data_IF_126693820823
#
_entry.id   IF_126693820823
#
_cell.length_a   1.000
_cell.length_b   1.000
_cell.length_c   1.000
_cell.angle_alpha   90.00
_cell.angle_beta   90.00
_cell.angle_gamma   90.00
#
_symmetry.space_group_name_H-M   'P 1'
#
loop_
_entity.id
_entity.type
_entity.pdbx_description
1 polymer ?
#
# COMPACT_ATOMS: atom_id res chain seq x y z
N UNK A 1 -12.52 24.66 -5.36
CA UNK A 1 -11.31 24.38 -4.89
C UNK A 1 -11.16 22.89 -5.11
N UNK A 2 -11.70 21.97 -4.85
CA UNK A 2 -11.65 20.43 -4.97
C UNK A 2 -11.95 20.52 -6.61
N UNK A 3 -13.01 21.12 -7.03
CA UNK A 3 -12.63 20.80 -8.72
C UNK A 3 -11.88 21.60 -9.33
N UNK A 4 -11.43 22.59 -8.83
CA UNK A 4 -10.25 23.00 -9.27
C UNK A 4 -8.55 22.55 -9.53
N UNK A 5 -8.75 21.25 -8.25
CA UNK A 5 -7.33 20.00 -7.89
C UNK A 5 -7.71 19.39 -8.89
N UNK A 6 -8.68 18.82 -9.46
CA UNK A 6 -8.80 17.68 -10.39
C UNK A 6 -8.80 17.78 -11.52
N UNK A 7 -9.24 19.19 -11.63
CA UNK A 7 -8.81 20.02 -13.20
C UNK A 7 -7.44 19.98 -13.46
N UNK A 8 -6.69 20.66 -12.35
CA UNK A 8 -5.34 21.56 -13.07
C UNK A 8 -4.48 20.09 -12.69
N UNK A 9 -4.49 19.57 -11.44
CA UNK A 9 -3.15 18.41 -11.25
C UNK A 9 -3.92 17.55 -12.24
N UNK A 10 -5.23 16.40 -11.97
CA UNK A 10 -5.18 15.27 -12.57
C UNK A 10 -6.14 15.73 -14.27
N UNK A 11 -6.06 16.33 -14.69
CA UNK A 11 -6.77 16.79 -16.42
C UNK A 11 -8.74 16.33 -15.95
N UNK A 12 -9.12 16.37 -14.66
CA UNK A 12 -10.60 15.34 -14.61
C UNK A 12 -11.01 16.64 -14.20
N UNK A 13 -12.37 16.59 -15.01
CA UNK A 13 -13.47 17.85 -14.72
C UNK A 13 -14.78 17.35 -14.31
N UNK A 14 -15.48 18.11 -13.33
CA UNK A 14 -16.33 17.61 -12.10
C UNK A 14 -15.98 16.00 -11.10
N UNK A 15 -16.71 15.56 -10.96
CA UNK A 15 -16.61 14.52 -10.30
C UNK A 15 -16.05 13.02 -10.96
N UNK A 16 -17.23 12.99 -12.13
CA UNK A 16 -17.16 12.03 -13.17
C UNK A 16 -16.49 12.21 -14.16
N UNK A 17 -15.67 13.40 -14.46
CA UNK A 17 -14.78 13.69 -15.65
C UNK A 17 -15.06 13.83 -16.88
N UNK A 18 -16.94 14.38 -16.65
CA UNK A 18 -17.69 14.86 -17.47
C UNK A 18 -18.46 16.78 -17.41
N UNK A 19 -17.56 17.14 -16.97
CA UNK A 19 -17.90 18.46 -15.84
C UNK A 19 -19.35 18.57 -15.54
N UNK A 20 -19.62 17.81 -15.29
CA UNK A 20 -21.55 17.24 -14.63
C UNK A 20 -21.57 18.34 -13.21
N UNK A 21 -22.86 19.10 -12.77
CA UNK A 21 -23.03 20.51 -12.01
C UNK A 21 -22.56 19.65 -11.05
N UNK A 22 -21.97 20.06 -10.09
CA UNK A 22 -21.52 20.20 -8.52
C UNK A 22 -22.70 20.73 -7.67
N UNK A 23 -22.95 19.72 -7.16
CA UNK A 23 -24.62 20.42 -6.39
C UNK A 23 -24.63 20.04 -5.12
N UNK A 24 -24.43 21.15 -3.91
CA UNK A 24 -24.17 21.06 -2.62
C UNK A 24 -25.33 21.79 -1.70
N UNK A 25 -25.98 20.08 -0.79
CA UNK A 25 -27.20 20.85 -0.34
C UNK A 25 -27.01 21.35 1.35
N UNK A 26 -26.79 22.17 1.26
CA UNK A 26 -26.51 22.79 2.85
C UNK A 26 -27.82 23.20 3.70
N UNK A 27 -27.31 23.49 5.31
CA UNK A 27 -28.90 23.31 5.87
C UNK A 27 -29.74 21.96 6.11
N UNK A 28 -29.56 20.96 5.02
CA UNK A 28 -30.05 19.42 5.33
C UNK A 28 -30.61 19.58 6.90
N UNK A 29 -31.78 19.19 6.81
CA UNK A 29 -32.16 18.95 8.45
C UNK A 29 -33.63 17.60 8.13
N UNK A 30 -32.50 16.52 8.58
CA UNK A 30 -33.02 15.50 8.91
C UNK A 30 -33.56 15.16 10.69
N UNK A 31 -34.25 15.53 11.07
CA UNK A 31 -34.59 15.76 12.56
C UNK A 31 -33.92 14.05 13.35
N UNK A 32 -34.43 13.09 12.78
CA UNK A 32 -33.75 11.65 13.38
C UNK A 32 -31.95 11.33 12.94
N UNK A 33 -31.51 12.15 12.21
CA UNK A 33 -29.49 11.73 11.98
C UNK A 33 -28.86 12.78 12.94
N UNK A 34 -28.06 12.38 12.74
CA UNK A 34 -26.72 13.21 13.88
C UNK A 34 -26.03 13.97 13.09
N UNK A 35 -25.13 15.17 13.19
CA UNK A 35 -23.95 15.68 12.56
C UNK A 35 -23.48 14.79 11.87
N UNK A 36 -23.37 15.16 10.37
CA UNK A 36 -22.60 14.22 9.09
C UNK A 36 -22.71 15.15 7.77
N UNK A 37 -21.72 14.46 6.74
CA UNK A 37 -21.65 15.00 5.44
C UNK A 37 -21.92 13.62 4.90
N UNK A 38 -22.47 13.91 3.47
CA UNK A 38 -22.34 12.44 3.01
C UNK A 38 -22.65 12.67 1.10
N UNK A 39 -22.04 12.03 0.66
CA UNK A 39 -22.40 12.08 -1.22
C UNK A 39 -23.26 11.06 -1.22
N UNK A 40 -24.31 11.65 -1.75
CA UNK A 40 -25.55 10.86 -2.47
C UNK A 40 -25.40 10.33 -3.91
N UNK A 41 -24.95 8.69 -4.16
CA UNK A 41 -24.72 8.46 -5.25
C UNK A 41 -25.80 8.16 -6.46
N UNK A 42 -26.91 8.30 -5.81
CA UNK A 42 -28.35 8.16 -6.59
C UNK A 42 -28.49 9.78 -7.27
N UNK A 43 -28.61 10.56 -6.36
CA UNK A 43 -28.55 12.02 -6.62
C UNK A 43 -27.79 12.70 -7.38
N UNK A 44 -26.55 12.24 -6.99
CA UNK A 44 -24.77 12.93 -7.45
C UNK A 44 -24.85 13.66 -6.88
N UNK A 45 -25.06 14.13 -5.38
CA UNK A 45 -25.31 15.55 -4.72
C UNK A 45 -24.29 15.49 -3.44
N UNK A 46 -23.93 16.23 -2.46
CA UNK A 46 -23.20 16.74 -1.34
C UNK A 46 -24.07 17.35 -0.64
N UNK A 47 -24.97 16.23 0.65
CA UNK A 47 -25.91 16.79 1.75
C UNK A 47 -24.54 17.13 2.84
N UNK A 48 -24.85 18.01 3.73
CA UNK A 48 -24.62 18.43 5.27
C UNK A 48 -26.04 18.40 5.96
N UNK A 49 -26.09 17.84 7.05
CA UNK A 49 -26.69 17.67 8.07
C UNK A 49 -25.97 18.35 9.47
N UNK A 50 -25.75 19.37 9.68
CA UNK A 50 -25.19 19.88 10.63
C UNK A 50 -26.29 21.02 10.83
N UNK A 51 -25.95 21.77 12.36
CA UNK A 51 -26.53 23.08 12.35
C UNK A 51 -25.82 24.07 13.12
N UNK A 52 -25.67 24.78 12.12
CA UNK A 52 -25.04 25.93 12.40
C UNK A 52 -24.54 26.91 13.79
N UNK A 53 -23.95 27.39 14.55
CA UNK A 53 -24.08 28.10 15.64
C UNK A 53 -25.03 29.31 15.80
N UNK A 54 -25.10 29.65 14.47
CA UNK A 54 -25.89 31.17 14.02
C UNK A 54 -27.46 30.83 13.57
N UNK A 55 -27.92 29.72 13.45
CA UNK A 55 -28.83 29.22 12.47
C UNK A 55 -29.83 29.19 13.08
N UNK A 56 -31.41 29.05 12.49
CA UNK A 56 -32.37 29.07 12.98
C UNK A 56 -33.03 27.27 13.90
N UNK A 57 -31.83 26.32 12.64
CA UNK A 57 -32.04 25.01 13.57
C UNK A 57 -31.78 24.65 15.43
N UNK A 58 -31.10 25.72 15.61
CA UNK A 58 -30.89 25.76 16.82
C UNK A 58 -32.11 26.34 18.06
N UNK A 59 -33.03 26.61 17.16
CA UNK A 59 -34.09 27.01 18.03
C UNK A 59 -34.91 25.77 18.10
N UNK A 60 -35.31 24.47 17.25
CA UNK A 60 -35.37 23.35 17.76
C UNK A 60 -35.04 22.59 18.62
N UNK A 61 -33.92 22.89 19.29
CA UNK A 61 -33.34 22.34 20.29
C UNK A 61 -32.97 20.56 19.85
N UNK A 62 -32.50 20.40 18.98
CA UNK A 62 -32.49 19.09 18.76
C UNK A 62 -30.73 18.25 18.71
N UNK A 63 -30.83 18.00 20.02
CA UNK A 63 -29.21 17.77 20.70
C UNK A 63 -28.54 16.39 19.82
N UNK A 64 -29.41 16.14 18.95
CA UNK A 64 -28.29 15.08 18.35
C UNK A 64 -27.54 15.50 16.61
N UNK A 65 -27.99 17.18 16.44
CA UNK A 65 -27.46 17.50 15.63
C UNK A 65 -27.20 18.95 15.79
N UNK A 66 -27.50 19.74 17.35
CA UNK A 66 -26.48 20.09 18.11
C UNK A 66 -25.62 20.05 19.25
N UNK A 67 -24.50 19.39 18.27
CA UNK A 67 -23.74 18.57 19.55
C UNK A 67 -22.33 19.39 19.15
N UNK A 68 -22.17 20.18 20.30
CA UNK A 68 -20.83 20.83 20.48
C UNK A 68 -19.16 20.45 20.61
N UNK A 69 -19.45 18.82 20.16
CA UNK A 69 -18.03 18.61 19.36
C UNK A 69 -17.55 18.91 18.19
N UNK A 70 -19.15 19.83 17.26
CA UNK A 70 -19.09 19.94 16.23
C UNK A 70 -18.31 21.00 15.46
N UNK A 71 -18.19 21.61 14.96
CA UNK A 71 -18.20 22.80 14.32
C UNK A 71 -19.14 22.95 13.07
N UNK A 72 -18.17 22.45 12.18
CA UNK A 72 -18.59 23.17 10.53
C UNK A 72 -18.20 21.94 9.37
N UNK A 73 -19.17 21.04 8.92
CA UNK A 73 -19.77 20.04 7.85
C UNK A 73 -19.11 20.57 6.61
N UNK A 74 -19.00 22.07 6.46
CA UNK A 74 -18.92 22.37 4.91
C UNK A 74 -17.18 22.82 5.26
N UNK A 75 -16.27 22.87 5.69
CA UNK A 75 -15.40 22.67 5.71
C UNK A 75 -14.53 21.80 4.76
N UNK A 76 -13.53 22.38 4.09
CA UNK A 76 -12.79 21.91 2.73
C UNK A 76 -12.22 20.89 2.92
N UNK A 77 -12.42 20.10 4.37
CA UNK A 77 -11.95 18.94 4.74
C UNK A 77 -12.88 17.86 4.41
N UNK A 78 -13.98 17.85 4.75
CA UNK A 78 -15.15 16.69 5.04
C UNK A 78 -15.63 17.41 3.36
N UNK A 79 -15.55 18.74 2.57
CA UNK A 79 -16.57 18.93 1.57
C UNK A 79 -15.57 18.31 0.10
N UNK A 80 -14.19 17.93 0.07
CA UNK A 80 -13.17 17.66 -0.24
C UNK A 80 -13.53 15.71 -0.30
N UNK A 81 -13.37 15.70 1.18
CA UNK A 81 -13.86 14.03 1.06
C UNK A 81 -15.13 13.81 0.50
N UNK A 82 -16.40 14.16 0.74
CA UNK A 82 -17.82 14.22 0.07
C UNK A 82 -17.64 13.92 -1.75
N UNK A 83 -16.89 15.02 -1.98
CA UNK A 83 -16.49 15.11 -3.32
C UNK A 83 -15.74 13.63 -4.14
N UNK A 84 -14.57 13.86 -3.27
CA UNK A 84 -13.82 12.47 -3.40
C UNK A 84 -14.41 10.75 -3.56
N UNK A 85 -15.57 10.58 -3.04
CA UNK A 85 -16.78 9.81 -3.42
C UNK A 85 -17.46 9.75 -4.78
N UNK A 86 -18.05 10.66 -5.11
CA UNK A 86 -18.13 11.23 -6.37
C UNK A 86 -16.79 10.67 -7.32
N UNK A 87 -15.54 11.07 -7.12
CA UNK A 87 -14.59 10.71 -8.00
C UNK A 87 -14.69 9.08 -7.82
N UNK A 88 -14.26 8.58 -6.95
CA UNK A 88 -14.08 6.82 -6.35
C UNK A 88 -15.54 6.73 -7.19
N UNK A 89 -16.41 7.09 -7.25
CA UNK A 89 -17.37 6.35 -8.10
C UNK A 89 -18.08 6.10 -9.13
N UNK A 90 -16.95 7.21 -9.93
CA UNK A 90 -16.96 7.36 -11.07
C UNK A 90 -15.89 6.54 -11.86
N UNK A 91 -14.72 6.32 -11.12
CA UNK A 91 -13.61 5.47 -11.79
C UNK A 91 -13.45 4.46 -11.55
N UNK A 92 -13.69 3.63 -10.57
CA UNK A 92 -13.60 2.63 -9.86
C UNK A 92 -14.80 1.52 -9.17
N UNK A 93 -15.91 2.42 -9.14
CA UNK A 93 -17.12 1.81 -8.56
C UNK A 93 -16.90 0.87 -7.65
N UNK A 94 -16.06 1.50 -6.05
CA UNK A 94 -16.43 0.49 -5.65
C UNK A 94 -17.71 0.33 -4.33
N UNK A 95 -18.22 -0.99 -4.20
CA UNK A 95 -19.34 -1.34 -3.64
C UNK A 95 -19.26 -1.46 -1.97
N UNK A 96 -19.81 -1.82 -1.24
CA UNK A 96 -20.35 -1.57 0.03
C UNK A 96 -19.87 -3.21 0.58
N UNK A 97 -19.54 -3.81 -0.15
CA UNK A 97 -18.74 -4.66 0.94
C UNK A 97 -17.13 -4.32 1.38
N UNK A 98 -16.57 -4.72 2.33
CA UNK A 98 -15.82 -4.34 3.49
C UNK A 98 -14.69 -3.63 3.25
N UNK A 99 -13.80 -4.45 2.74
CA UNK A 99 -12.52 -3.95 1.91
C UNK A 99 -12.54 -2.57 0.99
N UNK A 100 -13.58 -3.27 0.06
CA UNK A 100 -13.93 -1.66 -1.21
C UNK A 100 -14.31 -0.82 -0.90
N UNK A 101 -15.47 -0.65 0.33
CA UNK A 101 -16.07 0.59 1.18
C UNK A 101 -14.68 0.45 1.58
N UNK A 102 -14.08 0.64 2.98
CA UNK A 102 -13.36 0.98 3.20
C UNK A 102 -11.93 1.58 2.57
N UNK A 103 -11.22 1.19 1.22
CA UNK A 103 -10.75 2.05 0.20
C UNK A 103 -11.40 2.98 -0.19
N UNK A 104 -12.92 3.06 -0.10
CA UNK A 104 -13.91 4.37 -1.08
C UNK A 104 -13.42 5.54 0.24
N UNK A 105 -13.62 5.00 1.68
CA UNK A 105 -13.18 6.02 2.47
C UNK A 105 -11.87 6.50 2.38
N UNK A 106 -11.09 5.63 2.55
CA UNK A 106 -9.61 6.15 2.32
C UNK A 106 -9.19 7.02 1.29
N UNK A 107 -9.62 6.75 0.03
CA UNK A 107 -9.54 7.70 -1.08
C UNK A 107 -10.00 8.74 -1.02
N UNK A 108 -11.54 8.73 -0.32
CA UNK A 108 -11.74 10.14 0.12
C UNK A 108 -10.56 10.90 1.02
N UNK A 109 -10.31 10.25 2.10
CA UNK A 109 -9.34 11.01 3.08
C UNK A 109 -8.40 11.74 2.07
N UNK A 110 -7.92 10.74 1.09
CA UNK A 110 -6.38 10.83 0.35
C UNK A 110 -7.10 12.00 -0.75
N UNK A 111 -7.79 12.25 -1.21
CA UNK A 111 -8.85 13.35 -1.90
C UNK A 111 -8.34 14.46 -0.42
N UNK A 112 -9.19 14.89 0.43
CA UNK A 112 -9.00 15.65 0.95
C UNK A 112 -7.06 16.44 1.64
N UNK A 113 -6.68 15.39 1.69
CA UNK A 113 -5.08 15.57 1.75
C UNK A 113 -4.46 16.57 0.64
N UNK A 114 -4.72 15.51 -0.32
CA UNK A 114 -3.94 16.26 -1.80
C UNK A 114 -4.67 17.66 -1.87
N UNK A 115 -6.04 17.92 -1.66
CA UNK A 115 -6.63 19.54 -1.79
C UNK A 115 -6.36 20.32 -0.82
N UNK A 116 -6.14 19.89 0.30
CA UNK A 116 -5.40 20.64 1.03
C UNK A 116 -3.62 20.88 1.09
N UNK A 117 -3.19 20.28 0.64
CA UNK A 117 -1.63 20.32 -0.03
C UNK A 117 -1.93 21.34 -1.42
N UNK A 118 -2.61 20.88 -2.16
CA UNK A 118 -3.25 22.15 -3.29
C UNK A 118 -3.13 23.57 -2.48
N UNK A 119 -4.39 23.28 -2.21
CA UNK A 119 -4.67 25.06 -1.71
C UNK A 119 -3.61 25.99 -1.16
N UNK A 120 -2.72 25.00 -0.26
CA UNK A 120 -1.56 25.96 0.44
C UNK A 120 -0.86 25.70 -0.41
N UNK A 121 -0.32 25.22 -1.70
CA UNK A 121 0.58 25.82 -2.30
C UNK A 121 -0.16 27.02 -3.33
N UNK A 122 -1.09 26.58 -3.54
CA UNK A 122 -1.79 27.65 -4.88
C UNK A 122 -2.36 28.84 -4.26
N UNK A 123 -2.70 28.50 -3.26
CA UNK A 123 -4.06 29.80 -2.40
C UNK A 123 -3.09 30.24 -1.37
N UNK A 124 -1.95 29.78 -1.17
CA UNK A 124 -1.32 30.12 0.41
C UNK A 124 -1.97 30.16 1.52
N UNK A 125 -3.31 29.32 1.30
CA UNK A 125 -3.91 28.56 2.56
C UNK A 125 -3.08 27.59 3.94
N UNK A 126 -3.14 27.61 5.06
CA UNK A 126 -2.40 27.04 6.43
C UNK A 126 -3.13 25.69 6.52
N UNK A 127 -3.92 24.50 5.74
CA UNK A 127 -4.64 24.11 5.86
C UNK A 127 -3.70 22.60 6.72
N UNK A 128 -4.00 21.91 7.58
CA UNK A 128 -3.44 20.69 8.34
C UNK A 128 -3.83 19.56 6.83
N UNK A 129 -2.87 18.65 6.94
CA UNK A 129 -2.63 18.00 5.72
C UNK A 129 -3.00 16.36 6.13
N UNK A 130 -2.33 16.19 7.84
CA UNK A 130 -2.63 14.98 8.08
C UNK A 130 -3.45 15.06 9.17
N UNK A 131 -4.21 15.90 9.52
CA UNK A 131 -5.75 15.88 10.36
C UNK A 131 -6.49 15.28 9.34
N UNK A 132 -8.17 15.00 9.44
CA UNK A 132 -9.18 14.68 9.08
C UNK A 132 -10.33 15.43 9.44
N UNK A 133 -10.64 16.68 8.94
CA UNK A 133 -11.72 17.34 9.59
C UNK A 133 -11.83 18.31 10.26
N UNK A 134 -10.40 18.66 10.78
CA UNK A 134 -9.74 18.87 12.22
C UNK A 134 -10.56 20.89 11.97
N UNK A 135 -11.05 21.19 11.20
CA UNK A 135 -11.59 22.32 11.33
C UNK A 135 -13.65 21.54 11.62
N UNK A 136 -13.60 21.06 11.26
CA UNK A 136 -15.08 20.31 12.50
C UNK A 136 -15.19 19.59 13.59
N UNK A 137 -13.44 19.31 13.96
CA UNK A 137 -13.56 18.97 15.03
C UNK A 137 -12.37 19.41 15.56
N UNK A 138 -12.54 20.76 16.20
CA UNK A 138 -11.31 21.60 16.58
C UNK A 138 -10.67 20.66 18.23
N UNK A 139 -8.91 20.78 17.98
CA UNK A 139 -8.46 20.00 19.00
C UNK A 139 -8.14 18.89 18.36
N UNK A 140 -8.25 18.08 17.69
CA UNK A 140 -7.57 16.75 16.81
C UNK A 140 -7.97 16.64 15.80
N UNK A 141 -8.99 17.14 15.47
CA UNK A 141 -10.06 16.24 13.96
C UNK A 141 -10.82 14.44 14.09
N UNK A 142 -11.20 14.53 12.95
CA UNK A 142 -11.87 13.31 13.43
C UNK A 142 -11.20 11.89 13.42
N UNK A 143 -10.24 12.06 12.43
CA UNK A 143 -8.66 10.90 12.24
C UNK A 143 -8.13 11.52 12.09
N UNK A 144 -6.57 10.56 11.57
CA UNK A 144 -5.06 11.10 11.61
C UNK A 144 -4.56 9.96 10.73
N UNK A 145 -4.28 10.68 9.03
CA UNK A 145 -3.36 9.96 8.68
C UNK A 145 -2.30 9.32 8.73
N UNK A 146 -1.55 10.54 9.76
CA UNK A 146 -0.02 10.23 9.75
C UNK A 146 -0.04 9.48 11.70
N UNK A 147 -0.91 9.57 12.46
CA UNK A 147 -0.80 8.69 13.19
C UNK A 147 -2.47 8.41 13.83
N UNK A 148 -2.65 6.95 13.11
CA UNK A 148 -4.37 6.62 13.25
C UNK A 148 -4.77 5.90 14.44
N UNK A 149 -3.60 5.70 15.29
CA UNK A 149 -3.88 5.48 16.67
C UNK A 149 -3.63 6.51 17.96
N UNK A 150 -3.81 7.49 17.21
CA UNK A 150 -3.62 8.91 18.37
C UNK A 150 -4.95 8.73 19.10
N UNK A 151 -4.82 8.85 20.32
CA UNK A 151 -6.10 8.82 21.64
C UNK A 151 -6.41 10.75 21.45
N UNK A 152 -5.84 11.47 20.61
CA UNK A 152 -6.05 12.98 20.39
C UNK A 152 -7.05 13.41 19.59
N UNK A 153 -7.50 12.44 18.32
CA UNK A 153 -8.22 12.57 17.25
C UNK A 153 -9.44 11.47 18.02
N UNK A 154 -10.70 11.72 17.53
CA UNK A 154 -12.08 11.45 17.78
C UNK A 154 -12.26 10.58 17.79
N UNK A 155 -11.84 9.75 16.29
CA UNK A 155 -11.64 8.33 16.09
C UNK A 155 -10.79 7.63 15.51
N UNK A 156 -10.12 7.04 16.90
CA UNK A 156 -8.64 6.16 16.44
C UNK A 156 -8.99 5.08 16.00
N UNK A 157 -7.79 4.83 14.80
CA UNK A 157 -8.06 3.42 14.65
C UNK A 157 -6.99 2.65 13.74
N UNK A 158 -6.29 1.40 12.91
CA UNK A 158 -5.78 1.15 12.37
C UNK A 158 -4.91 1.66 11.63
N UNK A 159 -2.91 1.62 11.64
CA UNK A 159 -2.48 1.81 11.06
C UNK A 159 -1.93 0.81 10.27
N UNK A 160 -2.06 -0.64 10.60
CA UNK A 160 -1.75 -1.53 9.66
C UNK A 160 -2.87 -2.96 9.35
N UNK A 161 -2.68 -3.26 8.13
CA UNK A 161 -4.03 -4.31 8.16
C UNK A 161 -3.71 -5.56 8.86
N UNK A 162 -4.96 -6.02 9.33
CA UNK A 162 -5.40 -6.81 10.15
C UNK A 162 -4.73 -6.35 11.64
N UNK A 163 -4.26 -5.34 11.90
CA UNK A 163 -3.28 -5.33 13.21
C UNK A 163 -4.06 -4.39 14.47
N UNK A 164 -3.47 -3.95 15.29
CA UNK A 164 -4.43 -3.51 16.45
C UNK A 164 -5.46 -2.10 15.81
N UNK A 165 -6.65 -2.67 16.28
CA UNK A 165 -7.84 -1.52 16.56
C UNK A 165 -8.38 -1.54 14.94
N UNK A 166 -8.04 -2.64 14.14
CA UNK A 166 -8.75 -3.25 12.89
C UNK A 166 -9.93 -3.19 13.83
N UNK A 167 -11.07 -3.22 12.85
CA UNK A 167 -12.50 -3.68 13.24
C UNK A 167 -12.96 -4.60 12.48
N UNK A 168 -13.03 -5.79 12.83
CA UNK A 168 -13.49 -7.18 12.30
C UNK A 168 -15.03 -7.31 12.97
N UNK A 169 -15.64 -6.94 13.63
CA UNK A 169 -16.97 -6.87 14.17
C UNK A 169 -17.79 -6.14 13.47
N UNK A 170 -17.45 -5.13 13.29
CA UNK A 170 -18.55 -4.56 12.20
C UNK A 170 -18.02 -4.01 10.79
N UNK A 171 -16.39 -4.18 10.83
CA UNK A 171 -16.05 -4.11 9.48
C UNK A 171 -16.24 -2.19 8.89
N UNK A 172 -16.31 -1.47 10.23
CA UNK A 172 -16.87 -0.48 9.78
C UNK A 172 -15.51 0.29 9.32
N UNK A 173 -16.20 1.26 7.78
CA UNK A 173 -15.21 1.56 6.85
C UNK A 173 -14.44 2.95 6.79
N UNK A 174 -14.83 3.88 8.00
CA UNK A 174 -14.30 4.68 8.45
C UNK A 174 -13.02 4.82 9.02
N UNK A 175 -13.08 3.25 9.99
CA UNK A 175 -11.93 2.62 10.70
C UNK A 175 -10.84 2.38 10.15
N UNK A 176 -11.67 0.83 9.48
CA UNK A 176 -10.36 0.32 8.23
C UNK A 176 -9.95 1.20 7.11
N UNK A 177 -10.14 2.21 6.61
CA UNK A 177 -10.12 2.83 5.72
C UNK A 177 -8.80 3.49 5.98
N UNK A 178 -8.33 3.65 7.54
CA UNK A 178 -7.04 4.60 8.01
C UNK A 178 -5.83 3.66 7.55
N UNK A 179 -5.85 2.75 7.37
CA UNK A 179 -4.71 1.89 6.90
C UNK A 179 -4.10 2.52 5.44
N UNK A 180 -5.40 2.62 4.29
CA UNK A 180 -4.98 3.30 3.15
C UNK A 180 -4.43 4.62 3.78
N UNK A 181 -5.25 5.76 4.30
CA UNK A 181 -4.98 7.28 4.81
C UNK A 181 -3.27 6.82 5.23
N UNK A 182 -2.99 6.00 6.39
CA UNK A 182 -1.64 5.64 6.70
C UNK A 182 -1.19 5.14 6.00
N UNK A 183 -0.96 4.59 4.37
CA UNK A 183 -0.31 4.36 3.27
C UNK A 183 0.01 5.51 2.43
N UNK A 184 -1.05 6.23 2.25
CA UNK A 184 -0.85 7.34 2.29
C UNK A 184 0.50 8.71 2.46
N UNK A 185 -0.13 8.96 3.65
CA UNK A 185 1.17 9.52 4.56
C UNK A 185 2.22 9.46 4.30
N UNK A 186 2.61 7.54 4.58
CA UNK A 186 3.68 7.49 4.71
C UNK A 186 4.68 7.20 3.37
N UNK A 187 3.51 6.84 2.46
CA UNK A 187 4.32 6.99 0.95
C UNK A 187 5.03 8.55 0.57
N UNK A 188 4.12 9.61 0.73
CA UNK A 188 4.76 11.30 0.80
C UNK A 188 5.49 11.29 1.58
N UNK A 189 5.60 11.55 2.91
CA UNK A 189 6.55 11.73 3.94
C UNK A 189 7.90 11.04 4.32
N UNK A 190 7.54 9.63 3.59
CA UNK A 190 8.72 8.68 4.59
C UNK A 190 8.29 8.42 6.21
N UNK A 191 8.47 7.70 6.58
CA UNK A 191 8.20 6.37 8.22
C UNK A 191 9.43 5.54 8.01
N UNK A 192 9.89 5.74 9.56
CA UNK A 192 10.90 4.60 9.59
C UNK A 192 9.60 4.07 10.87
N UNK A 193 9.64 2.72 11.23
CA UNK A 193 9.05 1.84 12.65
C UNK A 193 8.87 0.95 12.45
N UNK A 194 7.85 0.00 12.99
CA UNK A 194 8.03 -1.37 13.43
C UNK A 194 6.08 -1.34 12.87
N UNK A 195 5.69 -2.51 12.13
CA UNK A 195 4.28 -2.38 12.49
C UNK A 195 3.88 -3.61 13.50
N UNK A 196 2.43 -3.77 13.39
CA UNK A 196 1.70 -4.59 14.32
C UNK A 196 2.06 -5.96 14.02
N UNK A 197 2.29 -6.68 13.00
CA UNK A 197 3.41 -7.72 12.82
C UNK A 197 4.97 -7.81 12.78
N UNK A 198 5.14 -7.06 13.66
CA UNK A 198 6.68 -6.73 14.09
C UNK A 198 7.40 -6.37 13.37
N UNK A 199 7.37 -6.13 12.00
CA UNK A 199 8.07 -6.44 10.95
C UNK A 199 8.63 -4.91 10.72
N UNK A 200 9.99 -4.68 10.83
CA UNK A 200 10.56 -3.04 10.87
C UNK A 200 10.50 -2.86 9.17
N UNK A 201 10.01 -1.59 9.00
CA UNK A 201 10.28 -0.49 7.85
C UNK A 201 10.69 0.65 7.53
N UNK A 202 11.18 1.15 6.82
CA UNK A 202 12.35 2.28 5.91
C UNK A 202 11.48 2.85 5.13
N UNK A 203 10.69 3.70 5.20
CA UNK A 203 10.10 4.24 3.57
C UNK A 203 10.65 5.55 3.54
N UNK A 204 11.22 5.79 2.40
CA UNK A 204 12.08 7.07 1.77
C UNK A 204 10.51 7.67 1.03
N UNK A 205 10.11 9.01 1.28
CA UNK A 205 8.97 9.77 1.18
C UNK A 205 9.15 10.11 -0.14
N UNK A 206 8.01 10.28 -1.14
CA UNK A 206 7.96 10.84 -2.28
C UNK A 206 7.42 12.09 -2.47
N UNK A 207 6.97 12.94 -1.78
CA UNK A 207 5.87 13.69 -1.49
C UNK A 207 4.34 13.82 -2.01
N UNK A 208 3.97 14.68 -1.26
CA UNK A 208 2.07 14.29 -1.84
C UNK A 208 2.01 14.50 -3.13
N UNK A 209 2.70 15.28 -4.39
CA UNK A 209 2.76 15.67 -5.30
C UNK A 209 2.69 14.44 -6.23
N UNK A 210 3.59 13.21 -5.80
CA UNK A 210 4.22 12.22 -6.32
C UNK A 210 3.15 11.49 -6.37
N UNK A 211 3.13 10.69 -4.87
CA UNK A 211 2.06 10.13 -4.33
C UNK A 211 0.45 10.34 -4.88
N UNK A 212 0.22 11.02 -4.86
CA UNK A 212 -1.79 11.74 -5.29
C UNK A 212 -1.69 11.13 -6.60
N UNK A 213 -0.46 10.93 -7.62
CA UNK A 213 -0.37 11.02 -9.07
C UNK A 213 -0.52 9.39 -9.14
N UNK A 214 -0.04 8.61 -8.05
CA UNK A 214 0.38 7.09 -8.10
C UNK A 214 -1.29 6.82 -7.41
N UNK A 215 -1.98 7.08 -6.42
CA UNK A 215 -2.95 6.99 -5.93
C UNK A 215 -4.08 6.85 -7.33
N UNK A 216 -4.10 8.25 -7.55
CA UNK A 216 -5.19 9.03 -8.97
C UNK A 216 -5.40 7.53 -9.85
N UNK A 217 -4.27 7.33 -10.70
CA UNK A 217 -4.03 6.27 -11.08
C UNK A 217 -4.01 4.56 -10.96
N UNK A 218 -3.69 4.55 -9.47
CA UNK A 218 -4.16 3.08 -9.41
C UNK A 218 -5.68 3.11 -8.86
N UNK A 219 -6.60 3.84 -8.58
CA UNK A 219 -7.95 3.80 -8.73
C UNK A 219 -8.13 3.70 -9.89
N UNK A 220 -7.88 4.40 -10.96
CA UNK A 220 -8.27 3.90 -12.56
C UNK A 220 -8.22 2.32 -13.11
N UNK A 221 -7.35 1.76 -12.15
CA UNK A 221 -7.20 0.17 -12.21
C UNK A 221 -7.89 -0.66 -11.17
N UNK A 222 -8.13 -0.45 -10.24
CA UNK A 222 -9.87 -0.97 -9.51
C UNK A 222 -10.98 -1.10 -10.29
N UNK A 223 -11.43 -2.32 -9.65
CA UNK A 223 -13.07 -2.55 -9.76
C UNK A 223 -13.48 -2.92 -8.66
N UNK A 224 -14.99 -2.85 -8.94
CA UNK A 224 -15.89 -2.77 -7.77
C UNK A 224 -15.71 -3.96 -6.40
N UNK A 225 -15.34 -4.92 -6.40
CA UNK A 225 -14.96 -6.06 -5.44
C UNK A 225 -13.52 -5.63 -5.16
N UNK A 226 -12.56 -4.54 -5.42
CA UNK A 226 -11.34 -4.61 -5.24
C UNK A 226 -11.01 -4.63 -3.44
N UNK A 227 -10.12 -5.61 -3.24
CA UNK A 227 -9.64 -5.17 -2.08
C UNK A 227 -8.39 -4.49 -1.60
N UNK A 228 -7.39 -4.63 -0.67
CA UNK A 228 -6.66 -4.25 -0.43
C UNK A 228 -5.08 -4.59 -1.32
N UNK A 229 -5.09 -5.52 -1.19
CA UNK A 229 -3.88 -6.27 -1.78
C UNK A 229 -4.46 -6.35 -3.59
N UNK A 230 -5.48 -5.52 -3.85
CA UNK A 230 -5.58 -5.51 -5.46
C UNK A 230 -5.34 -3.77 -5.74
N UNK A 231 -5.52 -2.89 -4.76
CA UNK A 231 -5.05 -1.56 -4.34
C UNK A 231 -3.48 -1.93 -4.11
N UNK A 232 -2.98 -2.54 -3.32
CA UNK A 232 -1.15 -2.70 -3.67
C UNK A 232 -0.50 -2.19 -5.14
N UNK A 233 -1.33 -4.15 -5.75
CA UNK A 233 -1.08 -4.21 -7.00
C UNK A 233 -0.86 -3.05 -8.02
N UNK A 234 -2.63 -2.61 -8.11
CA UNK A 234 -2.11 -1.30 -8.90
C UNK A 234 -1.77 0.22 -8.41
N UNK A 235 -1.24 -0.04 -6.83
CA UNK A 235 -0.41 1.03 -6.94
C UNK A 235 1.45 0.87 -7.43
N UNK A 236 1.53 -0.19 -7.16
CA UNK A 236 3.16 -0.51 -8.17
C UNK A 236 2.88 -0.31 -9.17
N UNK A 237 1.76 -0.83 -10.03
CA UNK A 237 1.68 -0.54 -11.38
C UNK A 237 1.84 0.81 -12.04
N UNK A 238 1.16 1.65 -11.60
CA UNK A 238 0.81 2.68 -11.55
C UNK A 238 2.13 3.84 -11.25
N UNK A 239 3.10 3.30 -9.90
CA UNK A 239 4.44 3.75 -9.66
C UNK A 239 5.41 3.18 -11.30
N UNK A 240 5.32 2.67 -11.57
CA UNK A 240 5.75 1.76 -12.66
C UNK A 240 5.92 2.19 -13.73
N UNK A 241 4.52 3.03 -14.29
CA UNK A 241 3.76 3.70 -15.50
C UNK A 241 4.16 5.07 -15.55
N UNK A 242 4.03 5.64 -13.88
CA UNK A 242 4.43 7.33 -14.26
C UNK A 242 6.33 7.48 -14.16
N UNK A 243 6.93 6.49 -13.26
CA UNK A 243 7.87 7.11 -13.07
C UNK A 243 8.83 6.17 -13.76
N UNK A 244 8.78 5.11 -13.96
CA UNK A 244 9.85 4.15 -14.79
C UNK A 244 9.82 2.74 -13.84
N UNK A 245 10.48 1.67 -14.87
CA UNK A 245 10.18 0.62 -13.79
C UNK A 245 11.04 0.21 -12.58
N UNK A 246 12.55 0.83 -12.63
CA UNK A 246 13.24 0.28 -11.48
C UNK A 246 13.64 2.10 -10.89
N UNK A 247 12.48 2.94 -10.64
CA UNK A 247 12.02 4.49 -9.88
C UNK A 247 12.39 3.76 -8.51
N UNK A 248 13.27 5.03 -8.43
CA UNK A 248 12.83 5.19 -6.73
C UNK A 248 11.62 5.22 -5.66
N UNK A 249 10.80 5.54 -6.57
CA UNK A 249 9.12 5.65 -6.35
C UNK A 249 8.61 4.30 -5.94
N UNK A 250 8.92 3.47 -7.04
CA UNK A 250 8.75 2.30 -7.28
C UNK A 250 9.13 1.44 -5.70
N UNK A 251 9.67 1.49 -6.00
CA UNK A 251 10.81 1.08 -4.37
C UNK A 251 10.11 1.83 -3.11
N UNK A 252 9.39 2.88 -3.05
CA UNK A 252 9.38 3.63 -2.19
C UNK A 252 7.45 2.85 -1.82
N UNK A 253 6.98 3.09 -2.75
CA UNK A 253 5.71 2.43 -3.42
C UNK A 253 5.54 0.89 -2.59
N UNK A 254 6.12 -0.04 -2.87
CA UNK A 254 6.17 -1.22 -2.32
C UNK A 254 6.45 -1.06 -0.75
N UNK A 255 7.49 -0.20 -0.28
CA UNK A 255 7.79 -0.34 1.18
C UNK A 255 6.91 0.57 1.77
N UNK A 256 6.75 1.23 1.45
CA UNK A 256 5.02 2.03 1.67
C UNK A 256 3.80 0.84 2.33
N UNK A 257 3.68 0.74 1.30
CA UNK A 257 2.51 -1.36 1.57
C UNK A 257 3.21 -1.89 2.12
N UNK A 258 4.76 -2.44 2.69
CA UNK A 258 5.19 -3.34 3.12
C UNK A 258 4.72 -2.35 4.92
N UNK A 259 5.10 -1.17 4.97
CA UNK A 259 5.00 -0.78 6.16
C UNK A 259 3.53 -0.88 6.76
N UNK A 260 2.26 -0.73 5.79
CA UNK A 260 1.19 -0.80 6.20
C UNK A 260 0.53 -2.62 6.09
N UNK A 261 1.25 -3.25 6.23
CA UNK A 261 1.23 -4.40 6.76
C UNK A 261 0.08 -5.41 5.38
N UNK A 262 0.51 -4.90 4.13
CA UNK A 262 -1.03 -5.26 2.99
C UNK A 262 -0.01 -6.52 2.27
N UNK A 263 -0.17 -7.71 2.04
CA UNK A 263 0.55 -8.60 1.76
C UNK A 263 0.02 -8.41 0.31
N UNK A 264 1.49 -8.75 -0.60
CA UNK A 264 1.59 -8.86 -1.76
C UNK A 264 0.75 -9.86 -2.42
N UNK A 265 0.37 -9.82 -3.65
CA UNK A 265 -0.62 -11.15 -4.09
C UNK A 265 0.56 -12.05 -5.14
N UNK A 266 1.09 -12.68 -4.24
CA UNK A 266 1.94 -14.00 -4.44
C UNK A 266 1.50 -15.17 -4.02
N UNK A 267 1.81 -16.20 -4.57
CA UNK A 267 1.40 -17.94 -4.12
C UNK A 267 2.37 -18.69 -3.01
N UNK A 268 4.27 -17.64 -3.32
CA UNK A 268 4.91 -17.97 -2.30
C UNK A 268 5.19 -16.78 -1.11
N UNK A 269 5.96 -16.88 -1.03
CA UNK A 269 5.86 -16.43 1.13
C UNK A 269 6.19 -17.33 2.22
N UNK A 270 7.27 -16.70 3.12
CA UNK A 270 7.91 -17.38 4.26
C UNK A 270 6.84 -16.64 4.54
N UNK A 271 7.03 -16.64 6.37
CA UNK A 271 6.25 -15.62 7.21
C UNK A 271 4.73 -16.55 7.70
N UNK A 272 3.95 -16.95 8.59
CA UNK A 272 3.13 -17.12 8.62
C UNK A 272 2.13 -15.89 8.77
N UNK A 273 1.80 -15.15 6.94
CA UNK A 273 0.71 -14.57 6.88
C UNK A 273 2.08 -13.15 6.53
N UNK A 274 1.63 -11.87 6.81
CA UNK A 274 2.34 -10.67 7.38
C UNK A 274 3.42 -11.01 8.66
N UNK A 275 3.79 -11.83 9.33
CA UNK A 275 4.21 -12.35 10.54
C UNK A 275 5.42 -12.47 10.31
N UNK A 276 6.43 -11.27 10.78
CA UNK A 276 7.80 -11.79 10.97
C UNK A 276 8.32 -13.11 11.38
N UNK A 277 9.06 -13.75 10.32
CA UNK A 277 9.87 -15.19 10.40
C UNK A 277 10.79 -14.84 11.77
N UNK A 278 11.31 -15.99 12.02
CA UNK A 278 12.26 -16.04 12.67
C UNK A 278 13.36 -16.19 11.86
N UNK A 279 13.46 -17.58 11.05
CA UNK A 279 14.41 -17.33 9.78
C UNK A 279 14.08 -16.85 8.47
N UNK A 280 14.89 -16.04 7.85
CA UNK A 280 14.71 -15.07 6.77
C UNK A 280 16.36 -15.40 5.84
N UNK A 281 16.20 -14.49 4.81
CA UNK A 281 17.38 -14.31 4.21
C UNK A 281 18.00 -12.88 4.11
N UNK A 282 19.19 -12.57 4.28
CA UNK A 282 20.26 -11.28 4.72
C UNK A 282 20.77 -10.87 3.67
N UNK A 283 21.30 -11.77 2.80
CA UNK A 283 22.10 -11.41 1.44
C UNK A 283 21.40 -11.91 0.29
N UNK A 284 21.57 -11.36 -0.56
CA UNK A 284 21.73 -12.09 -2.47
C UNK A 284 22.40 -11.43 -3.24
N UNK A 285 23.39 -11.61 -3.60
CA UNK A 285 24.20 -11.57 -4.61
C UNK A 285 24.28 -12.09 -6.12
N UNK A 286 24.37 -11.52 -7.08
CA UNK A 286 24.09 -11.70 -8.65
C UNK A 286 24.69 -10.77 -9.59
N UNK A 287 26.04 -11.11 -10.35
CA UNK A 287 26.39 -10.25 -10.98
C UNK A 287 26.65 -8.53 -9.87
N UNK A 288 26.16 -7.70 -10.95
CA UNK A 288 26.40 -6.40 -10.14
C UNK A 288 25.60 -6.09 -8.95
N UNK A 289 24.31 -7.09 -8.09
CA UNK A 289 23.62 -6.78 -7.46
C UNK A 289 24.45 -7.59 -6.52
N UNK A 290 24.54 -6.32 -5.28
CA UNK A 290 25.00 -6.96 -3.90
C UNK A 290 23.17 -6.56 -3.43
N UNK A 291 22.29 -7.35 -2.74
CA UNK A 291 21.34 -6.98 -1.75
C UNK A 291 21.64 -7.18 -0.33
N UNK A 292 21.79 -6.86 0.64
CA UNK A 292 21.82 -6.80 1.81
C UNK A 292 20.04 -6.49 2.61
N UNK A 293 19.10 -8.11 2.75
CA UNK A 293 18.06 -7.69 3.26
C UNK A 293 17.61 -8.29 4.37
N UNK A 294 16.51 -7.68 4.97
CA UNK A 294 16.46 -7.38 6.11
C UNK A 294 15.36 -8.42 6.73
N UNK A 295 14.77 -8.50 7.38
CA UNK A 295 13.55 -9.37 7.95
C UNK A 295 12.17 -8.57 7.45
N UNK A 296 11.95 -8.69 5.78
CA UNK A 296 10.69 -7.94 5.33
C UNK A 296 9.51 -9.13 5.70
N UNK A 297 8.83 -9.49 6.85
CA UNK A 297 7.87 -10.26 7.08
C UNK A 297 7.74 -11.48 5.92
N UNK A 298 8.75 -12.00 5.69
CA UNK A 298 8.50 -13.42 4.66
C UNK A 298 8.53 -13.10 3.46
N UNK A 299 8.53 -11.70 2.52
CA UNK A 299 8.38 -11.55 1.74
C UNK A 299 8.56 -10.21 1.08
N UNK A 300 10.00 -9.86 0.25
CA UNK A 300 10.36 -8.78 -0.61
C UNK A 300 9.52 -8.93 -1.75
N UNK A 301 9.54 -7.68 -2.63
CA UNK A 301 9.23 -7.25 -3.67
C UNK A 301 10.64 -6.41 -4.38
N UNK A 302 11.64 -6.72 -4.56
CA UNK A 302 12.77 -5.72 -5.20
C UNK A 302 12.98 -6.03 -6.85
N UNK A 303 11.88 -6.03 -7.25
CA UNK A 303 11.50 -5.89 -8.44
C UNK A 303 11.92 -4.25 -9.34
N UNK A 304 12.21 -3.65 -8.47
CA UNK A 304 12.51 -2.15 -8.98
C UNK A 304 14.05 -1.91 -9.56
N UNK A 305 15.04 -3.80 -8.65
CA UNK A 305 16.27 -3.75 -9.07
C UNK A 305 16.49 -4.67 -10.60
N UNK A 306 17.08 -4.17 -11.25
CA UNK A 306 17.64 -4.86 -12.84
C UNK A 306 19.05 -5.18 -12.95
N UNK A 307 19.87 -5.77 -12.21
CA UNK A 307 21.23 -6.58 -12.59
C UNK A 307 20.89 -7.62 -13.85
N UNK A 308 22.57 -6.61 -14.68
CA UNK A 308 22.76 -7.40 -15.84
C UNK A 308 23.35 -8.93 -16.24
N UNK A 309 23.08 -9.65 -16.45
CA UNK A 309 23.80 -10.93 -17.08
C UNK A 309 23.48 -11.18 -18.28
N UNK A 310 24.51 -12.02 -18.94
CA UNK A 310 24.95 -12.83 -20.24
C UNK A 310 24.60 -13.82 -20.99
N UNK A 311 24.02 -13.93 -21.80
CA UNK A 311 23.85 -15.67 -21.98
C UNK A 311 24.77 -16.37 -22.65
N UNK A 312 25.15 -17.30 -21.66
CA UNK A 312 26.25 -18.02 -22.16
C UNK A 312 27.50 -17.84 -20.73
N UNK A 313 27.22 -16.94 -20.04
CA UNK A 313 28.19 -16.74 -18.82
C UNK A 313 27.88 -17.59 -17.49
N UNK A 314 28.74 -17.74 -16.91
CA UNK A 314 28.33 -18.10 -15.58
C UNK A 314 28.94 -16.98 -14.51
N UNK A 315 27.99 -17.15 -13.62
CA UNK A 315 27.95 -16.43 -12.41
C UNK A 315 28.21 -16.70 -10.99
N UNK A 316 28.67 -16.95 -10.19
CA UNK A 316 29.00 -16.91 -8.98
C UNK A 316 27.66 -16.26 -8.15
N UNK A 317 26.58 -16.81 -7.36
CA UNK A 317 25.68 -16.33 -6.97
C UNK A 317 25.77 -16.49 -5.10
N UNK A 318 26.05 -15.62 -4.38
CA UNK A 318 26.49 -15.65 -3.00
C UNK A 318 24.98 -15.16 -2.36
N UNK A 319 24.72 -16.53 -1.42
CA UNK A 319 22.74 -15.84 -0.72
C UNK A 319 23.42 -16.12 0.95
N UNK A 320 22.84 -15.57 1.36
CA UNK A 320 22.93 -15.59 2.80
C UNK A 320 21.61 -15.43 3.70
N UNK A 321 21.72 -15.88 4.82
CA UNK A 321 20.03 -16.04 5.65
C UNK A 321 21.11 -16.50 7.38
N UNK A 322 19.93 -15.64 8.06
CA UNK A 322 20.21 -16.19 9.83
C UNK A 322 19.30 -16.43 10.43
N UNK A 323 18.90 -17.54 11.20
CA UNK A 323 18.06 -17.97 12.20
C UNK A 323 18.11 -17.85 13.36
N UNK A 324 17.33 -17.82 14.68
CA UNK A 324 17.19 -17.99 15.74
C UNK A 324 17.19 -19.85 16.26
N UNK A 325 17.50 -19.66 17.57
CA UNK A 325 17.38 -21.00 18.30
C UNK A 325 16.47 -21.80 17.97
N UNK A 326 15.98 -22.72 17.19
CA UNK A 326 14.60 -23.07 17.52
C UNK A 326 14.61 -25.11 17.96
N UNK A 327 13.62 -25.41 18.43
CA UNK A 327 13.30 -26.67 18.69
C UNK A 327 12.21 -27.42 18.65
N UNK A 328 12.60 -28.37 17.52
CA UNK A 328 13.45 -29.19 16.96
C UNK A 328 14.24 -28.15 15.64
N UNK A 329 15.41 -28.05 15.37
CA UNK A 329 16.50 -27.39 14.65
C UNK A 329 16.06 -27.43 13.19
N UNK A 330 16.21 -26.22 12.50
CA UNK A 330 15.74 -26.18 11.41
C UNK A 330 16.77 -25.69 10.49
N UNK A 331 17.01 -26.43 9.42
CA UNK A 331 18.06 -26.34 8.70
C UNK A 331 17.59 -25.46 7.50
N UNK A 332 17.80 -25.06 6.88
CA UNK A 332 18.00 -23.47 5.77
C UNK A 332 18.03 -23.96 4.02
N UNK A 333 16.95 -24.49 3.63
CA UNK A 333 16.90 -24.77 2.29
C UNK A 333 16.64 -23.79 1.06
N UNK A 334 17.10 -23.80 0.17
CA UNK A 334 17.52 -22.56 -0.63
C UNK A 334 16.39 -23.54 -2.32
N UNK A 335 16.29 -22.35 -2.93
CA UNK A 335 15.84 -22.83 -4.47
C UNK A 335 15.86 -21.41 -5.03
N UNK A 336 16.23 -21.30 -6.36
CA UNK A 336 16.20 -20.13 -7.05
C UNK A 336 15.79 -20.30 -8.50
N UNK A 337 14.99 -19.64 -9.17
CA UNK A 337 13.96 -19.78 -10.40
C UNK A 337 14.93 -18.29 -11.19
N UNK A 338 15.23 -18.70 -12.41
CA UNK A 338 14.85 -17.25 -13.02
C UNK A 338 14.07 -17.42 -14.40
N UNK A 339 13.28 -17.02 -14.65
CA UNK A 339 12.38 -16.92 -15.88
C UNK A 339 13.03 -16.84 -16.93
N UNK A 340 13.58 -17.88 -17.69
CA UNK A 340 14.50 -17.66 -18.63
C UNK A 340 14.11 -17.74 -20.10
N UNK A 341 12.35 -18.11 -20.23
CA UNK A 341 11.61 -18.33 -21.03
C UNK A 341 10.81 -16.96 -21.26
N UNK A 342 10.67 -16.25 -20.21
CA UNK A 342 9.75 -14.74 -20.25
C UNK A 342 8.78 -15.22 -19.92
N UNK A 343 7.83 -16.52 -20.18
CA UNK A 343 6.18 -16.53 -19.79
C UNK A 343 5.60 -16.45 -18.93
N UNK A 344 6.35 -15.89 -17.49
CA UNK A 344 5.58 -15.37 -15.89
C UNK A 344 5.86 -16.42 -15.20
N UNK A 345 5.90 -18.30 -15.37
CA UNK A 345 6.01 -18.87 -14.68
C UNK A 345 7.41 -19.21 -14.33
N UNK A 346 7.55 -20.49 -13.44
CA UNK A 346 8.87 -21.00 -13.23
C UNK A 346 9.09 -22.27 -13.54
N UNK A 347 9.69 -22.78 -14.33
CA UNK A 347 9.84 -24.51 -14.77
C UNK A 347 10.98 -24.60 -13.81
N UNK A 348 11.21 -26.43 -13.98
CA UNK A 348 12.20 -27.02 -13.47
C UNK A 348 13.68 -26.66 -14.16
N UNK A 349 13.60 -26.30 -15.49
CA UNK A 349 14.67 -25.87 -16.43
C UNK A 349 15.09 -24.71 -15.78
N UNK A 350 14.25 -23.71 -15.12
CA UNK A 350 14.40 -22.12 -14.38
C UNK A 350 15.19 -22.52 -13.39
N UNK A 351 15.13 -23.17 -12.24
CA UNK A 351 15.75 -23.53 -11.56
C UNK A 351 17.27 -23.60 -11.17
N UNK A 352 18.13 -22.36 -10.89
CA UNK A 352 19.34 -22.05 -10.91
C UNK A 352 20.02 -22.74 -9.46
N UNK A 353 19.55 -22.79 -9.14
CA UNK A 353 19.73 -23.16 -7.53
C UNK A 353 18.98 -23.83 -6.32
N UNK A 354 19.50 -24.93 -6.28
CA UNK A 354 18.80 -25.90 -5.08
C UNK A 354 20.11 -26.08 -3.91
N UNK A 355 20.02 -26.04 -2.98
CA UNK A 355 20.85 -26.34 -1.94
C UNK A 355 20.55 -26.11 -0.30
N UNK A 356 21.19 -26.58 0.66
CA UNK A 356 20.92 -26.36 1.81
C UNK A 356 22.21 -25.61 2.88
N UNK A 357 21.63 -25.02 3.94
CA UNK A 357 22.48 -24.79 4.72
C UNK A 357 22.23 -25.63 6.38
N UNK A 358 23.58 -26.34 6.56
CA UNK A 358 22.55 -27.37 7.39
C UNK A 358 22.81 -26.63 8.99
N UNK A 359 23.68 -25.60 8.80
CA UNK A 359 23.56 -24.60 10.39
C UNK A 359 22.15 -23.87 10.12
N UNK A 360 21.84 -23.53 11.58
CA UNK A 360 20.47 -24.11 11.61
C UNK A 360 20.45 -22.36 12.55
N UNK A 361 21.38 -21.41 12.49
CA UNK A 361 21.48 -19.83 12.85
C UNK A 361 21.88 -19.28 11.30
N UNK A 362 21.73 -20.05 10.33
CA UNK A 362 22.27 -19.68 8.90
C UNK A 362 23.90 -19.58 8.59
N UNK A 363 23.58 -18.72 7.88
CA UNK A 363 25.29 -18.68 7.11
C UNK A 363 25.25 -18.02 5.53
N UNK A 364 26.35 -18.68 4.87
CA UNK A 364 26.23 -18.54 3.45
C UNK A 364 26.62 -19.37 2.67
N UNK A 365 25.68 -19.38 1.60
CA UNK A 365 25.62 -20.54 0.54
C UNK A 365 26.45 -19.59 -1.05
N UNK A 366 27.53 -20.61 -1.59
CA UNK A 366 27.96 -19.69 -3.04
C UNK A 366 27.46 -21.22 -3.81
N UNK A 367 26.84 -20.61 -5.38
CA UNK A 367 26.88 -21.21 -6.22
C UNK A 367 27.31 -20.76 -7.50
N UNK A 368 28.35 -21.59 -8.46
CA UNK A 368 27.88 -21.28 -9.55
C UNK A 368 26.95 -21.35 -10.72
N UNK A 369 26.23 -20.17 -11.25
CA UNK A 369 25.32 -20.58 -11.91
C UNK A 369 25.39 -20.46 -13.48
N UNK A 370 24.99 -21.17 -14.24
CA UNK A 370 25.40 -21.00 -15.73
C UNK A 370 24.02 -20.35 -16.62
N UNK A 371 24.16 -19.07 -17.30
CA UNK A 371 22.97 -18.58 -18.26
C UNK A 371 22.55 -19.32 -19.44
N UNK A 372 21.67 -20.24 -19.82
CA UNK A 372 21.40 -20.81 -20.82
C UNK A 372 22.09 -19.46 -22.10
N UNK A 373 22.16 -20.26 -23.21
CA UNK A 373 22.11 -19.37 -24.59
C UNK A 373 21.06 -19.31 -25.26
N UNK A 374 19.93 -20.53 -24.67
CA UNK A 374 18.61 -20.74 -25.27
C UNK A 374 17.75 -19.45 -24.82
N UNK A 375 18.28 -18.42 -23.16
CA UNK A 375 17.82 -17.62 -22.86
C UNK A 375 17.14 -16.70 -23.61
N UNK A 376 15.81 -16.03 -23.61
CA UNK A 376 15.49 -15.08 -23.67
C UNK A 376 16.18 -13.65 -23.31
N UNK A 377 16.78 -12.68 -24.21
CA UNK A 377 17.49 -10.94 -23.60
C UNK A 377 15.80 -10.50 -23.70
N UNK A 378 16.66 -9.73 -22.73
CA UNK A 378 15.30 -8.71 -22.06
C UNK A 378 15.23 -8.63 -20.64
N UNK A 379 14.19 -8.07 -19.97
CA UNK A 379 13.60 -7.90 -18.73
C UNK A 379 13.09 -9.38 -18.23
N UNK A 380 13.44 -9.99 -17.39
CA UNK A 380 12.84 -11.17 -17.02
C UNK A 380 12.70 -11.34 -15.36
N UNK A 381 12.09 -11.89 -15.00
CA UNK A 381 11.59 -12.21 -12.99
C UNK A 381 13.02 -13.41 -12.31
N UNK A 382 13.20 -12.88 -11.39
CA UNK A 382 14.08 -14.03 -10.35
C UNK A 382 12.95 -13.89 -8.96
N UNK A 383 13.33 -15.43 -8.79
CA UNK A 383 12.34 -15.47 -6.90
C UNK A 383 14.15 -16.27 -6.82
N UNK A 384 14.02 -15.66 -5.61
CA UNK A 384 14.92 -16.49 -4.57
C UNK A 384 14.26 -16.99 -3.26
N UNK A 385 14.10 -18.21 -2.85
CA UNK A 385 12.87 -18.47 -1.37
C UNK A 385 14.06 -19.67 -0.71
N UNK A 386 13.74 -19.29 0.35
CA UNK A 386 14.62 -20.14 1.69
C UNK A 386 13.38 -20.36 2.57
N UNK A 387 13.21 -21.52 2.72
CA UNK A 387 12.34 -22.57 3.59
C UNK A 387 13.51 -22.72 4.84
N UNK A 388 13.15 -22.75 6.18
CA UNK A 388 13.07 -23.06 7.21
C UNK A 388 13.05 -24.49 7.68
N UNK A 389 13.80 -25.52 7.62
CA UNK A 389 12.98 -27.03 7.43
C UNK A 389 13.15 -27.48 8.23
N UNK A 390 12.55 -29.02 9.17
CA UNK A 390 12.35 -29.60 10.01
C UNK A 390 12.27 -31.00 9.56
N UNK A 391 13.71 -31.74 10.22
CA UNK A 391 13.76 -33.04 9.61
C UNK A 391 13.88 -32.99 8.42
N UNK A 392 12.91 -34.08 7.48
CA UNK A 392 12.73 -34.44 5.89
C UNK A 392 12.03 -33.36 5.04
N UNK A 393 11.13 -32.25 5.84
CA UNK A 393 10.17 -31.53 4.86
C UNK A 393 10.92 -31.06 3.86
N UNK A 394 10.54 -30.93 2.72
CA UNK A 394 11.59 -30.70 1.55
C UNK A 394 11.52 -28.98 1.27
N UNK A 395 12.24 -28.75 -0.01
CA UNK A 395 12.82 -27.58 -0.53
C UNK A 395 11.06 -26.94 -1.08
N UNK A 396 11.48 -25.79 -0.84
CA UNK A 396 10.72 -24.80 -1.14
C UNK A 396 10.32 -24.96 -2.66
N UNK A 397 8.82 -25.13 -2.72
CA UNK A 397 8.42 -25.13 -4.20
C UNK A 397 8.35 -23.37 -4.44
N UNK A 398 7.77 -23.60 -5.92
CA UNK A 398 7.72 -22.34 -6.74
C UNK A 398 6.44 -21.45 -6.28
N UNK A 399 5.63 -21.79 -5.52
CA UNK A 399 4.31 -21.92 -5.36
C UNK A 399 3.90 -21.55 -3.68
N UNK A 400 4.72 -22.35 -2.79
CA UNK A 400 4.62 -22.79 -1.96
C UNK A 400 4.78 -21.28 -0.51
N UNK A 401 3.47 -21.23 0.38
CA UNK A 401 3.74 -20.71 1.75
C UNK A 401 3.88 -21.67 2.45
N UNK A 402 4.71 -20.53 3.68
CA UNK A 402 5.78 -21.67 4.97
C UNK A 402 5.82 -20.77 5.58
N UNK A 403 5.70 -21.41 7.14
CA UNK A 403 5.79 -20.50 8.25
C UNK A 403 6.86 -19.51 8.61
N UNK A 404 8.28 -20.68 8.31
CA UNK A 404 9.55 -19.84 8.34
C UNK A 404 10.60 -20.34 7.13
N UNK A 405 11.10 -19.31 6.57
CA UNK A 405 11.68 -18.79 5.91
C UNK A 405 11.33 -17.06 5.44
N UNK A 406 12.06 -16.86 3.87
CA UNK A 406 11.72 -15.82 3.18
C UNK A 406 11.84 -15.98 1.34
N UNK A 407 10.68 -15.52 1.11
CA UNK A 407 10.88 -15.47 -0.47
C UNK A 407 10.98 -13.78 -1.20
N UNK A 408 11.80 -13.58 -1.89
CA UNK A 408 12.18 -12.48 -2.30
C UNK A 408 12.36 -12.69 -3.65
N UNK A 409 11.36 -11.50 -4.40
CA UNK A 409 11.30 -11.47 -5.94
C UNK A 409 12.35 -10.29 -6.76
N UNK A 410 12.72 -10.61 -7.90
CA UNK A 410 13.67 -9.14 -8.32
C UNK A 410 13.56 -9.01 -10.08
N UNK A 411 13.45 -8.46 -10.64
CA UNK A 411 13.82 -8.69 -12.14
C UNK A 411 15.56 -8.30 -12.47
N UNK A 412 15.50 -9.02 -13.65
CA UNK A 412 16.44 -8.76 -14.05
C UNK A 412 16.92 -9.03 -15.77
N UNK A 413 17.78 -8.28 -16.37
CA UNK A 413 17.93 -8.03 -17.51
C UNK A 413 18.82 -8.92 -17.72
N UNK A 414 18.67 -9.42 -19.25
CA UNK A 414 19.31 -10.84 -20.04
C UNK A 414 19.32 -9.82 -21.24
N UNK A 415 21.33 -10.03 -21.15
CA UNK A 415 21.56 -9.57 -22.58
C UNK A 415 23.12 -10.14 -23.21
N UNK A 416 22.23 -10.55 -24.41
CA UNK A 416 23.32 -10.92 -25.44
C UNK A 416 25.11 -10.26 -25.24
N UNK A 417 26.10 -10.97 -25.32
CA UNK A 417 27.53 -10.27 -25.40
C UNK A 417 27.74 -10.00 -26.92
N UNK A 418 27.34 -8.31 -26.89
CA UNK A 418 28.11 -7.45 -28.01
C UNK A 418 29.38 -7.18 -27.60
N UNK A 419 30.57 -7.84 -28.77
CA UNK A 419 31.74 -7.65 -29.40
C UNK A 419 31.93 -6.28 -29.47
#
# INVERSE_FOLDING_TARGET
>A
MTYDYFKSIHNWLGYDGNNSKVVNNVHYVELFAANNAFWDPMTEEIFYIYCPHNSICKTFGVPRILDPTYEDFTSLDVTSHEFGHGVNGAIAGLNYDPEPYALNEGFSDIWNIAVNNYVNKVLGMQKNLWLIADETVPGGGMRSAENPKSTTVLYPGPNTYYGDLWDFEDNEPHTNSLVLSHWFYTLSKGKQGTNDHHCGYNVSGISVEKAEKIAYKSLHQLFPTAGYSSARTAAIYSAKALYGKFSSEVKSTIDAWDAVGVPAETTSRGGQGMVKPQHYITFVKLSDLEKSSGNDCGYKDNSYLHPTIYLGASYNMLLSSEGSPSNPPKAHRWRVWIDFNRDGSYDFSEMVVQDSIIDTLGGTLQKTIKIPSTALTGDTKMRVSMKAVEGNEGYPRVDESFSEGEVEDYSITIKNFSF
#
